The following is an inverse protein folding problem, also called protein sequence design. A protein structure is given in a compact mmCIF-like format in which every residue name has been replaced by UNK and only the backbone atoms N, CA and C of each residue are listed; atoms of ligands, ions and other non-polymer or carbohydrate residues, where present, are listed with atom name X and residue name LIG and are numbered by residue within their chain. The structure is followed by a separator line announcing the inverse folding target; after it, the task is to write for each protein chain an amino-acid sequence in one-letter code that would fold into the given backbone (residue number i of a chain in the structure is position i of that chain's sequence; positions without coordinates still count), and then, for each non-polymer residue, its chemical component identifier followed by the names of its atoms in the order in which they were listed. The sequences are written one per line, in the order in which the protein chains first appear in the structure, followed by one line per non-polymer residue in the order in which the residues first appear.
data_IF_218394457562
#
_entry.id   IF_218394457562
#
_cell.length_a   1.000
_cell.length_b   1.000
_cell.length_c   1.000
_cell.angle_alpha   90.00
_cell.angle_beta   90.00
_cell.angle_gamma   90.00
#
_symmetry.space_group_name_H-M   'P 1'
#
loop_
_entity.id
_entity.type
_entity.pdbx_description
1 polymer ?
#
# COMPACT_ATOMS: atom_id res chain seq x y z
N UNK A 1 -42.46 -21.65 -5.81
CA UNK A 1 -41.36 -21.45 -4.85
C UNK A 1 -41.01 -20.07 -5.23
N UNK A 2 -40.47 -19.57 -4.35
CA UNK A 2 -39.66 -18.22 -5.18
C UNK A 2 -38.29 -18.64 -3.99
N UNK A 3 -37.13 -19.15 -5.12
CA UNK A 3 -35.96 -18.72 -4.02
C UNK A 3 -35.61 -17.43 -4.10
N UNK A 4 -35.95 -17.26 -2.67
CA UNK A 4 -35.43 -15.04 -2.25
C UNK A 4 -33.77 -15.99 -2.31
N UNK A 5 -32.89 -15.21 -3.07
CA UNK A 5 -31.38 -15.08 -3.36
C UNK A 5 -30.98 -14.86 -2.60
N UNK A 6 -31.04 -14.41 -1.22
CA UNK A 6 -30.28 -13.83 -0.57
C UNK A 6 -28.79 -13.66 -0.77
N UNK A 7 -28.96 -11.97 -1.73
CA UNK A 7 -27.40 -11.61 -1.61
C UNK A 7 -27.07 -11.70 -0.46
N UNK A 8 -26.25 -11.76 0.21
CA UNK A 8 -25.53 -11.28 1.24
C UNK A 8 -25.04 -10.08 0.86
N UNK A 9 -25.48 -8.83 1.32
CA UNK A 9 -24.29 -7.51 0.57
C UNK A 9 -23.31 -7.95 1.55
N UNK A 10 -22.33 -7.80 0.51
CA UNK A 10 -21.13 -7.82 1.30
C UNK A 10 -20.75 -6.63 2.23
N UNK A 11 -21.82 -5.72 2.11
CA UNK A 11 -21.55 -4.18 2.60
C UNK A 11 -22.62 -3.44 3.01
N UNK A 12 -22.73 -3.35 4.58
CA UNK A 12 -23.80 -3.02 5.40
C UNK A 12 -24.03 -1.13 5.35
N UNK A 13 -25.15 -0.97 5.65
CA UNK A 13 -25.64 0.44 5.40
C UNK A 13 -24.86 1.04 6.60
N UNK A 14 -24.18 0.62 7.45
CA UNK A 14 -23.13 1.10 8.26
C UNK A 14 -21.60 1.44 7.92
N UNK A 15 -21.58 0.59 7.13
CA UNK A 15 -20.23 0.91 6.13
C UNK A 15 -20.22 1.72 5.01
N UNK A 16 -21.38 1.68 4.83
CA UNK A 16 -21.71 2.88 3.53
C UNK A 16 -21.49 4.19 3.86
N UNK A 17 -22.68 4.29 5.16
CA UNK A 17 -22.25 5.30 6.03
C UNK A 17 -20.89 5.56 6.47
N UNK A 18 -19.93 4.59 6.78
CA UNK A 18 -18.56 4.95 6.94
C UNK A 18 -17.74 5.90 5.55
N UNK A 19 -18.08 4.80 4.36
CA UNK A 19 -17.52 5.20 3.56
C UNK A 19 -17.60 6.40 2.93
N UNK A 20 -19.06 6.99 2.78
CA UNK A 20 -19.16 8.60 2.50
C UNK A 20 -18.96 9.47 3.31
N UNK A 21 -19.22 9.57 4.78
CA UNK A 21 -18.24 10.33 5.84
C UNK A 21 -16.23 10.32 5.52
N UNK A 22 -15.94 9.19 4.84
CA UNK A 22 -14.37 9.15 4.64
C UNK A 22 -14.02 10.14 3.86
N UNK A 23 -14.95 9.93 2.39
CA UNK A 23 -14.39 10.35 1.24
C UNK A 23 -14.76 11.95 1.52
N UNK A 24 -15.74 12.31 1.89
CA UNK A 24 -15.84 13.93 2.28
C UNK A 24 -14.81 13.91 3.42
N UNK A 25 -14.31 13.60 3.91
CA UNK A 25 -12.77 14.10 4.31
C UNK A 25 -11.85 14.20 3.71
N UNK A 26 -11.53 13.01 2.73
CA UNK A 26 -10.66 13.13 2.26
C UNK A 26 -10.65 14.69 0.60
N UNK A 27 -11.94 14.09 0.33
CA UNK A 27 -12.33 15.72 -0.17
C UNK A 27 -11.56 16.75 0.00
N UNK A 28 -12.12 17.14 1.38
CA UNK A 28 -11.91 18.46 1.82
C UNK A 28 -10.32 18.32 2.36
N UNK A 29 -9.61 17.79 2.92
CA UNK A 29 -7.94 17.77 2.89
C UNK A 29 -7.22 17.97 2.03
N UNK A 30 -7.71 17.52 0.71
CA UNK A 30 -7.41 17.74 -0.85
C UNK A 30 -7.52 19.00 -0.81
N UNK A 31 -8.71 20.13 -0.76
CA UNK A 31 -9.04 21.56 -0.51
C UNK A 31 -8.47 22.19 0.22
N UNK A 32 -7.97 22.05 1.46
CA UNK A 32 -6.76 22.10 2.17
C UNK A 32 -5.68 22.13 1.50
N UNK A 33 -4.85 21.19 1.17
CA UNK A 33 -4.07 21.09 0.89
C UNK A 33 -3.36 21.72 -0.96
N UNK A 34 -5.10 22.41 -1.50
CA UNK A 34 -4.77 22.87 -2.76
C UNK A 34 -4.39 22.14 -3.87
N UNK A 35 -4.68 21.07 -3.67
CA UNK A 35 -4.87 19.85 -4.43
C UNK A 35 -6.31 19.78 -5.52
N UNK A 36 -5.86 19.20 -6.89
CA UNK A 36 -7.69 19.46 -7.51
C UNK A 36 -8.19 18.36 -7.51
N UNK A 37 -9.35 18.53 -6.98
CA UNK A 37 -10.28 18.04 -6.41
C UNK A 37 -11.88 17.56 -7.41
N UNK A 38 -11.25 17.85 -8.49
CA UNK A 38 -12.50 17.45 -9.54
C UNK A 38 -12.92 16.36 -9.84
N UNK A 39 -11.86 15.08 -9.78
CA UNK A 39 -12.38 13.69 -10.42
C UNK A 39 -12.66 13.45 -9.03
N UNK A 40 -11.96 13.46 -7.88
CA UNK A 40 -13.10 12.98 -6.58
C UNK A 40 -14.60 13.36 -6.33
N UNK A 41 -14.72 14.78 -6.96
CA UNK A 41 -15.46 14.99 -6.36
C UNK A 41 -16.64 14.72 -7.42
N UNK A 42 -16.74 14.37 -8.67
CA UNK A 42 -17.39 13.52 -9.44
C UNK A 42 -17.26 11.85 -9.14
N UNK A 43 -16.65 10.96 -8.52
CA UNK A 43 -16.29 10.21 -8.15
C UNK A 43 -17.42 9.93 -6.62
N UNK A 44 -17.53 11.12 -5.83
CA UNK A 44 -18.23 11.19 -5.00
C UNK A 44 -19.78 11.65 -5.00
N UNK A 45 -20.09 12.24 -6.06
CA UNK A 45 -21.36 12.42 -7.05
C UNK A 45 -22.19 10.70 -6.98
N UNK A 46 -21.25 10.32 -8.03
CA UNK A 46 -21.79 8.88 -8.20
C UNK A 46 -21.80 8.00 -6.61
N UNK A 47 -20.63 8.12 -5.84
CA UNK A 47 -21.14 7.27 -4.72
C UNK A 47 -22.41 7.68 -4.26
N UNK A 48 -22.70 9.14 -3.92
CA UNK A 48 -23.63 9.54 -3.10
C UNK A 48 -25.37 9.47 -3.70
N UNK A 49 -25.27 9.38 -5.31
CA UNK A 49 -26.25 8.49 -6.05
C UNK A 49 -26.97 7.30 -5.70
N UNK A 50 -25.28 6.46 -5.82
CA UNK A 50 -25.94 4.87 -5.15
C UNK A 50 -25.93 4.38 -3.54
N UNK A 51 -25.62 5.81 -2.72
CA UNK A 51 -25.86 5.53 -1.30
C UNK A 51 -27.51 6.14 -1.16
N UNK A 52 -28.24 7.23 -2.13
CA UNK A 52 -29.49 7.69 -1.80
C UNK A 52 -30.68 6.02 -2.56
N UNK A 53 -29.80 5.18 -3.45
CA UNK A 53 -30.42 3.87 -4.24
C UNK A 53 -30.38 2.82 -3.11
N UNK A 54 -29.84 3.08 -1.90
CA UNK A 54 -29.59 1.60 -0.83
C UNK A 54 -28.30 0.82 -1.87
N UNK A 55 -27.81 0.86 -2.91
CA UNK A 55 -26.64 0.27 -3.96
C UNK A 55 -25.68 0.37 -3.19
N UNK A 56 -25.39 -0.37 -1.87
CA UNK A 56 -24.27 -0.27 -0.63
C UNK A 56 -22.77 -1.00 -1.53
N UNK A 57 -23.07 -2.16 -2.44
CA UNK A 57 -22.20 -2.83 -3.02
C UNK A 57 -21.57 -1.64 -4.27
N UNK A 58 -21.93 -1.40 -4.95
CA UNK A 58 -21.89 0.31 -5.52
C UNK A 58 -20.74 1.18 -4.90
N UNK A 59 -21.10 1.51 -3.75
CA UNK A 59 -20.96 2.75 -2.81
C UNK A 59 -19.51 2.41 -2.42
N UNK A 60 -19.22 1.14 -1.97
CA UNK A 60 -17.82 0.51 -1.44
C UNK A 60 -16.68 0.60 -2.60
N UNK A 61 -17.17 0.04 -4.46
CA UNK A 61 -16.70 0.25 -6.09
C UNK A 61 -16.32 2.00 -6.12
N UNK A 62 -16.76 2.52 -5.33
CA UNK A 62 -16.85 4.05 -5.88
C UNK A 62 -15.78 4.67 -4.60
N UNK A 63 -16.04 4.34 -3.40
CA UNK A 63 -15.41 4.60 -2.35
C UNK A 63 -13.63 4.21 -2.55
N UNK A 64 -13.71 2.93 -2.65
CA UNK A 64 -12.16 2.14 -3.06
C UNK A 64 -11.49 3.22 -4.71
N UNK A 65 -11.98 3.79 -4.95
CA UNK A 65 -11.95 4.69 -6.02
C UNK A 65 -11.10 5.77 -5.34
N UNK A 66 -12.16 6.66 -4.93
CA UNK A 66 -11.71 7.71 -4.04
C UNK A 66 -10.47 7.11 -3.38
N UNK A 67 -10.52 6.15 -2.46
CA UNK A 67 -9.55 6.13 -1.55
C UNK A 67 -8.12 5.78 -2.26
N UNK A 68 -7.89 5.31 -3.60
CA UNK A 68 -7.36 5.06 -4.49
C UNK A 68 -6.40 6.33 -4.93
N UNK A 69 -7.48 7.28 -5.77
CA UNK A 69 -7.34 8.61 -5.83
C UNK A 69 -6.86 9.67 -5.26
N UNK A 70 -7.55 9.62 -3.67
CA UNK A 70 -6.68 10.48 -2.58
C UNK A 70 -5.14 9.69 -1.91
N UNK A 71 -4.60 8.31 -2.16
CA UNK A 71 -3.62 7.75 -1.49
C UNK A 71 -2.42 8.34 -2.83
N UNK A 72 -2.97 8.42 -4.05
CA UNK A 72 -2.58 8.79 -4.81
C UNK A 72 -1.86 9.96 -5.17
N UNK A 73 -2.81 10.93 -4.77
CA UNK A 73 -2.59 12.36 -4.84
C UNK A 73 -1.20 12.63 -3.57
N UNK A 74 -1.68 12.23 -2.46
CA UNK A 74 -1.07 12.02 -0.89
C UNK A 74 0.28 12.12 -1.12
N UNK A 75 0.54 10.75 -1.79
CA UNK A 75 2.12 9.59 -2.18
C UNK A 75 2.74 10.64 -3.02
N UNK A 76 2.27 11.31 -4.23
CA UNK A 76 2.79 11.97 -5.35
C UNK A 76 3.09 13.39 -4.52
N UNK A 77 2.25 13.98 -3.72
CA UNK A 77 2.77 15.57 -3.23
C UNK A 77 3.85 15.16 -2.31
N UNK A 78 4.17 13.75 -1.71
CA UNK A 78 5.29 13.48 -0.76
C UNK A 78 6.44 12.91 -1.49
N UNK A 79 6.35 12.12 -2.48
CA UNK A 79 7.44 11.86 -2.85
C UNK A 79 8.35 13.02 -4.30
N UNK A 80 7.67 13.77 -4.31
CA UNK A 80 7.75 15.01 -5.36
C UNK A 80 8.76 15.91 -4.23
N UNK A 81 8.45 16.56 -2.87
CA UNK A 81 9.04 16.44 -1.94
C UNK A 81 10.10 16.30 -1.88
N UNK A 82 10.14 15.29 -1.28
CA UNK A 82 11.33 14.25 -1.01
C UNK A 82 12.27 14.09 -2.17
N UNK A 83 12.15 14.07 -3.34
CA UNK A 83 12.84 14.38 -4.56
C UNK A 83 13.56 15.86 -4.65
N UNK A 84 12.54 16.81 -4.52
CA UNK A 84 13.25 17.98 -4.08
C UNK A 84 14.38 18.36 -3.83
N UNK A 85 14.29 17.45 -2.53
CA UNK A 85 14.98 17.69 -1.15
C UNK A 85 16.46 16.83 -1.75
N UNK A 86 16.14 15.40 -2.25
CA UNK A 86 17.32 14.56 -2.65
C UNK A 86 18.24 15.27 -4.20
N UNK A 87 17.41 16.23 -4.33
CA UNK A 87 18.14 16.82 -5.85
C UNK A 87 18.69 17.85 -5.41
N UNK A 88 18.48 18.45 -4.35
CA UNK A 88 19.54 19.45 -3.73
C UNK A 88 20.70 19.00 -3.26
N UNK A 89 20.70 18.23 -2.46
CA UNK A 89 21.68 17.36 -2.14
C UNK A 89 22.62 16.76 -2.76
N UNK A 90 21.81 16.34 -4.13
CA UNK A 90 22.89 15.39 -5.34
C UNK A 90 23.38 16.40 -5.71
N UNK A 91 22.95 17.89 -6.33
CA UNK A 91 23.64 18.70 -6.44
C UNK A 91 24.98 19.31 -5.69
N UNK A 92 24.75 19.29 -4.68
CA UNK A 92 25.34 19.85 -3.42
C UNK A 92 27.05 19.24 -3.35
N UNK A 93 26.45 17.98 -4.01
CA UNK A 93 27.84 16.79 -4.22
C UNK A 93 28.08 16.98 -5.34
N UNK A 94 27.93 17.57 -6.13
CA UNK A 94 28.07 18.27 -7.79
C UNK A 94 28.02 16.56 -8.65
N UNK A 95 26.63 15.87 -8.08
CA UNK A 95 26.16 14.54 -9.39
C UNK A 95 25.05 15.39 -10.27
N UNK A 96 25.57 14.82 -11.58
CA UNK A 96 24.62 15.48 -12.47
C UNK A 96 23.05 14.87 -11.99
N UNK A 97 22.22 15.02 -12.01
CA UNK A 97 20.99 14.97 -12.42
C UNK A 97 19.90 15.44 -12.88
N UNK A 98 19.96 15.51 -13.64
CA UNK A 98 19.50 16.43 -15.32
C UNK A 98 18.26 15.26 -15.53
N UNK A 99 18.57 14.42 -15.79
CA UNK A 99 16.84 13.44 -16.26
C UNK A 99 15.90 13.51 -14.79
N UNK A 100 16.66 13.18 -13.62
CA UNK A 100 15.92 12.99 -12.27
C UNK A 100 15.19 14.45 -12.11
N UNK A 101 15.49 15.76 -13.10
CA UNK A 101 14.56 17.05 -12.50
C UNK A 101 13.68 16.34 -13.57
N UNK A 102 14.01 16.25 -14.81
CA UNK A 102 13.04 16.69 -16.20
C UNK A 102 11.73 15.45 -15.77
N UNK A 103 12.25 14.39 -14.91
CA UNK A 103 11.06 13.94 -14.52
C UNK A 103 10.37 14.08 -13.72
N UNK A 104 10.91 14.63 -12.68
CA UNK A 104 10.22 15.60 -11.38
C UNK A 104 9.16 17.08 -12.11
N UNK A 105 9.85 17.21 -12.55
CA UNK A 105 8.96 18.48 -13.45
C UNK A 105 7.72 17.70 -14.60
N UNK A 106 7.96 17.04 -14.76
CA UNK A 106 6.83 16.26 -15.66
C UNK A 106 5.82 15.06 -14.98
N UNK A 107 6.57 14.94 -13.70
CA UNK A 107 5.65 14.95 -11.71
C UNK A 107 4.45 15.68 -11.49
N UNK A 108 5.10 17.02 -11.75
CA UNK A 108 4.72 18.42 -10.83
C UNK A 108 3.59 18.86 -11.68
N UNK A 109 4.03 18.85 -12.87
CA UNK A 109 2.83 19.43 -14.20
C UNK A 109 1.59 17.85 -14.46
N UNK A 110 2.14 16.95 -14.09
CA UNK A 110 0.59 15.64 -13.89
C UNK A 110 -0.10 16.02 -12.65
N UNK A 111 0.36 16.64 -11.32
CA UNK A 111 0.26 16.29 -10.22
C UNK A 111 -0.79 17.87 -10.36
N UNK A 112 -0.58 18.80 -10.98
CA UNK A 112 -0.98 20.45 -11.40
C UNK A 112 -2.21 20.49 -12.05
N UNK A 113 -2.42 19.35 -12.53
CA UNK A 113 -3.23 19.31 -13.84
C UNK A 113 -4.55 17.77 -13.02
N UNK A 114 -4.41 17.22 -11.73
CA UNK A 114 -5.04 16.63 -11.42
C UNK A 114 -5.05 14.91 -11.42
N UNK A 115 -4.02 14.69 -12.56
CA UNK A 115 -3.77 13.24 -12.73
C UNK A 115 -2.64 12.30 -12.10
N UNK A 116 -3.13 12.56 -11.02
CA UNK A 116 -2.21 12.02 -9.82
C UNK A 116 -1.64 10.50 -9.84
N UNK A 117 -2.32 9.37 -10.05
CA UNK A 117 -2.00 8.29 -10.81
C UNK A 117 -0.45 8.43 -11.92
N UNK A 118 -0.76 9.45 -13.20
CA UNK A 118 0.93 9.57 -13.71
C UNK A 118 1.36 10.50 -13.12
N UNK A 119 1.50 10.96 -12.01
CA UNK A 119 2.30 12.03 -11.02
C UNK A 119 3.07 10.70 -10.14
N UNK A 120 2.48 10.09 -9.83
CA UNK A 120 2.89 9.03 -8.89
C UNK A 120 4.32 8.06 -9.67
N UNK A 121 3.19 7.49 -10.72
CA UNK A 121 4.67 7.24 -11.79
C UNK A 121 5.98 8.05 -11.96
N UNK A 122 5.57 8.67 -12.42
CA UNK A 122 6.98 9.60 -12.48
C UNK A 122 7.79 9.83 -11.54
N UNK A 123 7.37 10.17 -9.89
CA UNK A 123 7.79 10.26 -8.88
C UNK A 123 8.57 8.99 -9.04
N UNK A 124 7.36 7.94 -8.91
CA UNK A 124 8.92 6.66 -9.02
C UNK A 124 9.66 6.30 -9.86
N UNK A 125 9.64 6.90 -11.50
CA UNK A 125 10.88 6.61 -12.32
C UNK A 125 11.84 7.81 -11.86
N UNK A 126 11.54 9.24 -11.15
CA UNK A 126 12.83 10.03 -10.87
C UNK A 126 13.40 9.00 -9.86
N UNK A 127 12.77 8.86 -8.42
CA UNK A 127 13.55 8.32 -7.32
C UNK A 127 14.74 6.97 -8.54
N UNK A 128 14.36 6.24 -9.23
CA UNK A 128 15.02 5.32 -10.06
C UNK A 128 16.00 6.13 -10.44
N UNK A 129 15.94 7.11 -11.30
CA UNK A 129 16.96 7.35 -12.37
C UNK A 129 17.30 8.25 -11.08
N UNK A 130 17.44 8.81 -9.91
CA UNK A 130 18.13 9.53 -9.22
C UNK A 130 19.42 8.48 -8.49
N UNK A 131 18.66 7.42 -8.41
CA UNK A 131 19.64 6.20 -7.67
C UNK A 131 20.60 5.95 -8.84
N UNK A 132 20.52 6.30 -10.40
CA UNK A 132 21.09 5.60 -10.86
C UNK A 132 22.31 6.54 -11.13
N UNK A 133 21.67 8.05 -11.54
CA UNK A 133 22.39 9.21 -11.28
C UNK A 133 23.70 9.13 -10.06
N UNK A 134 22.91 8.99 -9.12
CA UNK A 134 23.89 8.81 -7.96
C UNK A 134 24.87 7.77 -7.70
N UNK A 135 24.58 6.48 -8.30
CA UNK A 135 25.64 5.37 -8.16
C UNK A 135 26.62 5.22 -9.55
N UNK A 136 26.78 6.34 -10.66
CA UNK A 136 26.98 6.34 -11.63
C UNK A 136 28.39 7.77 -10.93
N UNK A 137 27.88 8.15 -10.49
CA UNK A 137 29.59 8.79 -9.82
C UNK A 137 30.27 8.17 -8.81
N UNK A 138 29.37 6.95 -8.35
CA UNK A 138 30.33 6.44 -6.93
C UNK A 138 30.85 5.66 -7.31
N UNK A 139 30.82 4.67 -9.13
CA UNK A 139 31.53 4.07 -9.54
C UNK A 139 32.52 4.30 -10.12
N UNK A 140 32.23 5.93 -10.70
CA UNK A 140 33.43 6.22 -11.17
C UNK A 140 34.62 7.13 -10.01
N UNK A 141 34.39 7.17 -9.08
CA UNK A 141 35.31 7.40 -7.51
C UNK A 141 36.07 6.51 -7.06
N UNK A 142 34.50 5.22 -7.06
CA UNK A 142 35.51 4.05 -7.06
C UNK A 142 36.38 3.64 -7.76
N UNK A 143 36.41 3.84 -9.25
CA UNK A 143 37.65 3.25 -10.12
C UNK A 143 38.26 4.14 -10.15
N UNK A 144 38.73 5.20 -9.76
CA UNK A 144 40.04 5.92 -9.49
C UNK A 144 40.57 6.13 -8.15
N UNK A 145 39.70 5.29 -6.92
CA UNK A 145 40.14 4.89 -5.49
C UNK A 145 41.03 3.14 -5.90
N UNK A 146 40.15 2.58 -6.81
CA UNK A 146 40.93 1.36 -6.78
C UNK A 146 42.47 1.75 -7.92
N UNK A 147 42.04 2.11 -8.53
CA UNK A 147 43.42 2.72 -9.60
C UNK A 147 44.38 3.34 -8.28
N UNK A 148 44.43 4.05 -8.11
CA UNK A 148 45.72 5.00 -7.00
C UNK A 148 45.98 3.89 -5.43
N UNK A 149 45.09 3.57 -4.80
CA UNK A 149 45.23 2.33 -3.70
C UNK A 149 45.07 0.76 -4.13
N UNK A 150 45.25 0.09 -4.79
CA UNK A 150 44.63 -1.45 -4.84
C UNK A 150 44.65 -2.20 -3.81
N UNK A 151 45.34 -2.07 -2.65
CA UNK A 151 45.51 -2.66 -1.59
C UNK A 151 44.17 -2.50 -0.32
N UNK A 152 44.40 -0.64 0.16
CA UNK A 152 43.37 -0.74 0.64
C UNK A 152 41.45 -0.30 0.21
N UNK A 153 41.31 -0.57 -0.52
CA UNK A 153 39.94 -0.61 -1.40
C UNK A 153 39.71 -1.69 -1.47
N UNK A 154 40.14 -2.79 -1.83
CA UNK A 154 39.77 -3.96 -1.56
C UNK A 154 39.37 -4.63 -0.64
N UNK A 155 39.69 -4.24 0.66
CA UNK A 155 39.33 -4.87 2.08
C UNK A 155 38.00 -3.96 2.32
N UNK A 156 37.85 -2.20 2.38
CA UNK A 156 37.03 -1.76 2.46
C UNK A 156 35.74 -1.97 1.55
N UNK A 157 35.56 -2.87 0.66
CA UNK A 157 34.20 -3.42 -0.08
C UNK A 157 34.05 -4.72 0.03
N UNK A 158 35.01 -5.27 0.37
CA UNK A 158 34.67 -6.47 1.05
C UNK A 158 33.46 -6.25 2.21
N UNK A 159 34.28 -5.23 3.39
CA UNK A 159 33.15 -5.26 4.55
C UNK A 159 31.89 -4.11 4.13
N UNK A 160 31.47 -3.18 3.05
CA UNK A 160 30.42 -2.84 2.78
C UNK A 160 29.70 -4.03 1.50
N UNK A 161 30.56 -4.66 0.76
CA UNK A 161 29.84 -5.61 0.09
C UNK A 161 28.99 -6.57 0.79
N UNK A 162 29.64 -7.04 2.04
CA UNK A 162 29.04 -7.77 2.87
C UNK A 162 27.59 -7.33 4.07
N UNK A 163 28.38 -6.00 4.51
CA UNK A 163 26.90 -4.95 5.41
C UNK A 163 25.44 -4.66 4.38
N UNK A 164 25.77 -4.39 3.35
CA UNK A 164 24.27 -4.19 2.14
C UNK A 164 23.90 -5.76 1.84
N UNK A 165 24.57 -6.66 1.58
CA UNK A 165 24.05 -8.07 1.44
C UNK A 165 23.39 -8.84 2.92
N UNK A 166 24.23 -8.21 3.90
CA UNK A 166 23.82 -8.58 5.41
C UNK A 166 22.57 -8.12 5.62
N UNK A 167 22.33 -6.61 5.38
CA UNK A 167 21.14 -5.76 5.87
C UNK A 167 20.11 -6.04 5.18
N UNK A 168 20.00 -6.46 3.67
CA UNK A 168 19.01 -6.67 3.19
C UNK A 168 18.56 -8.06 3.00
N UNK A 169 19.40 -9.13 3.48
CA UNK A 169 19.04 -10.61 4.22
C UNK A 169 18.11 -10.62 5.65
N UNK A 170 19.06 -9.54 6.55
CA UNK A 170 18.08 -9.05 7.95
C UNK A 170 17.02 -8.40 8.05
N UNK A 171 16.71 -7.52 7.09
CA UNK A 171 15.10 -6.72 6.28
C UNK A 171 14.64 -7.83 6.53
N UNK A 172 15.02 -8.64 5.12
CA UNK A 172 13.42 -9.87 4.69
C UNK A 172 13.08 -11.10 5.48
N UNK A 173 14.43 -11.48 6.37
CA UNK A 173 14.54 -12.16 7.68
C UNK A 173 13.38 -11.55 8.68
N UNK A 174 13.59 -10.32 9.18
CA UNK A 174 12.64 -9.59 9.73
C UNK A 174 11.37 -9.41 9.16
N UNK A 175 11.01 -9.20 7.71
CA UNK A 175 9.78 -9.08 7.44
C UNK A 175 9.43 -10.45 7.61
N UNK A 176 9.39 -11.53 6.76
CA UNK A 176 9.07 -12.73 7.22
C UNK A 176 9.10 -13.28 8.49
N UNK A 177 9.62 -13.23 9.77
CA UNK A 177 9.42 -13.59 10.99
C UNK A 177 8.50 -12.79 11.57
N UNK A 178 8.21 -11.74 11.17
CA UNK A 178 6.97 -10.80 11.53
C UNK A 178 5.45 -11.29 10.87
N UNK A 179 5.55 -11.52 9.81
CA UNK A 179 4.47 -12.31 8.40
C UNK A 179 4.77 -13.40 9.37
N UNK A 180 5.20 -14.47 9.35
CA UNK A 180 4.88 -15.27 9.98
C UNK A 180 4.08 -15.37 11.72
N UNK A 181 4.54 -14.84 12.22
CA UNK A 181 3.89 -14.44 13.52
C UNK A 181 2.56 -14.01 13.58
N UNK A 182 2.35 -13.21 12.51
CA UNK A 182 0.96 -12.77 12.56
C UNK A 182 -0.32 -13.86 12.04
N UNK A 183 0.37 -15.01 11.13
CA UNK A 183 -0.18 -16.20 10.35
C UNK A 183 -0.33 -16.95 11.76
N UNK A 184 0.60 -16.79 12.51
CA UNK A 184 0.30 -18.04 13.70
C UNK A 184 -0.58 -17.49 14.99
N UNK A 185 -0.66 -16.07 15.24
CA UNK A 185 -1.47 -15.34 16.04
C UNK A 185 -3.08 -15.38 15.57
N UNK A 186 -3.45 -15.14 13.73
CA UNK A 186 -4.49 -16.11 13.09
C UNK A 186 -4.87 -17.31 13.41
N UNK A 187 -4.25 -18.02 13.28
CA UNK A 187 -4.29 -19.63 13.24
C UNK A 187 -4.54 -20.15 14.75
N UNK A 188 -4.46 -19.67 15.97
CA UNK A 188 -4.72 -19.72 16.96
C UNK A 188 -6.12 -19.47 17.65
N UNK A 189 -6.36 -17.64 17.21
CA UNK A 189 -7.37 -17.19 16.87
C UNK A 189 -8.69 -18.09 16.42
N UNK A 190 -8.33 -18.23 14.92
CA UNK A 190 -9.30 -19.42 14.38
C UNK A 190 -9.66 -20.47 15.34
N UNK A 191 -8.29 -21.19 15.57
CA UNK A 191 -8.96 -22.96 16.42
C UNK A 191 -9.60 -22.14 17.77
N UNK A 192 -9.24 -20.98 18.29
CA UNK A 192 -10.13 -20.47 19.71
C UNK A 192 -11.46 -20.35 18.97
N UNK A 193 -11.73 -19.90 18.00
CA UNK A 193 -13.45 -19.62 17.70
C UNK A 193 -13.69 -20.86 17.27
N UNK A 194 -13.26 -21.66 16.97
CA UNK A 194 -13.83 -23.28 16.24
C UNK A 194 -14.16 -23.27 17.66
N UNK A 195 -13.54 -23.59 18.51
CA UNK A 195 -13.62 -24.05 19.93
C UNK A 195 -14.84 -23.83 20.44
N UNK A 196 -14.95 -21.82 20.31
CA UNK A 196 -16.08 -21.44 21.17
C UNK A 196 -17.63 -22.34 20.44
N UNK A 197 -17.08 -21.77 18.99
CA UNK A 197 -18.65 -22.35 18.67
C UNK A 197 -19.21 -23.81 18.11
N UNK A 198 -18.14 -24.78 18.67
CA UNK A 198 -18.59 -26.26 19.65
C UNK A 198 -19.07 -26.16 20.92
N UNK A 199 -18.56 -25.46 21.61
CA UNK A 199 -18.74 -24.98 23.04
C UNK A 199 -20.44 -24.43 22.89
N UNK A 200 -20.78 -23.61 22.41
CA UNK A 200 -22.04 -23.22 22.11
C UNK A 200 -23.02 -23.61 21.59
N UNK A 201 -22.55 -24.58 20.33
CA UNK A 201 -23.95 -25.52 20.08
C UNK A 201 -23.96 -26.95 20.65
N UNK A 202 -22.78 -27.71 21.48
CA UNK A 202 -22.64 -29.14 22.23
C UNK A 202 -23.20 -28.97 23.80
N UNK A 203 -22.89 -27.77 24.32
CA UNK A 203 -22.81 -27.53 25.88
C UNK A 203 -24.05 -26.75 25.99
N UNK A 204 -24.33 -25.64 25.23
CA UNK A 204 -25.34 -24.59 25.48
C UNK A 204 -26.60 -24.62 24.20
N UNK A 205 -26.60 -25.26 23.29
CA UNK A 205 -27.39 -25.39 22.32
C UNK A 205 -28.14 -24.57 21.97
N UNK A 206 -27.66 -23.20 21.94
CA UNK A 206 -27.80 -21.91 21.24
C UNK A 206 -27.59 -21.81 20.22
N UNK A 207 -27.12 -22.34 19.45
CA UNK A 207 -26.52 -21.91 17.84
C UNK A 207 -27.23 -23.49 17.23
N UNK A 208 -27.80 -23.65 16.30
CA UNK A 208 -27.96 -25.06 15.16
C UNK A 208 -26.97 -25.40 14.53
N UNK A 209 -27.55 -26.66 14.08
CA UNK A 209 -26.30 -27.83 13.43
C UNK A 209 -26.19 -27.45 11.96
N UNK A 210 -27.36 -26.38 11.13
CA UNK A 210 -27.12 -25.98 9.71
C UNK A 210 -26.10 -24.20 10.33
N UNK A 211 -26.53 -23.89 11.08
CA UNK A 211 -25.21 -22.31 11.40
C UNK A 211 -23.86 -22.81 11.79
N UNK A 212 -24.34 -24.01 12.75
CA UNK A 212 -22.81 -24.52 13.00
C UNK A 212 -22.01 -25.10 11.50
N UNK A 213 -22.54 -25.62 10.61
CA UNK A 213 -21.85 -26.52 9.55
C UNK A 213 -21.33 -25.27 8.80
N UNK A 214 -22.17 -24.09 8.53
CA UNK A 214 -21.77 -22.86 7.57
C UNK A 214 -20.96 -22.66 8.73
N UNK A 215 -21.09 -21.87 9.63
CA UNK A 215 -19.83 -21.42 10.17
C UNK A 215 -18.46 -22.43 10.36
N UNK A 216 -18.71 -23.49 10.22
CA UNK A 216 -17.25 -24.46 10.94
C UNK A 216 -16.23 -24.69 9.31
N UNK A 217 -17.05 -24.29 7.92
CA UNK A 217 -16.48 -24.39 6.25
C UNK A 217 -16.12 -23.21 6.28
N UNK A 218 -16.72 -21.89 6.78
CA UNK A 218 -15.85 -20.86 6.69
C UNK A 218 -14.28 -20.80 7.11
N UNK A 219 -14.53 -21.39 8.77
CA UNK A 219 -13.12 -21.58 9.14
C UNK A 219 -12.19 -21.93 8.86
N UNK A 220 -12.62 -23.64 8.36
CA UNK A 220 -11.69 -24.12 7.85
C UNK A 220 -11.25 -24.05 6.65
N UNK A 221 -11.88 -23.60 5.41
CA UNK A 221 -11.71 -22.43 4.45
C UNK A 221 -10.36 -21.22 4.96
N UNK A 222 -10.52 -20.64 6.42
CA UNK A 222 -9.75 -19.80 6.26
C UNK A 222 -8.66 -20.09 6.70
N UNK A 223 -8.43 -21.50 7.48
CA UNK A 223 -7.38 -21.88 7.96
C UNK A 223 -6.74 -22.49 7.38
N UNK A 224 -7.11 -22.96 6.11
CA UNK A 224 -6.70 -23.68 5.01
C UNK A 224 -5.61 -22.95 3.81
N UNK A 225 -6.03 -21.65 4.33
CA UNK A 225 -5.32 -20.41 3.44
C UNK A 225 -4.42 -20.52 4.23
N UNK A 226 -4.18 -20.25 5.52
CA UNK A 226 -3.51 -20.05 6.69
C UNK A 226 -2.09 -20.56 6.41
N UNK A 227 -2.53 -22.13 6.26
CA UNK A 227 -1.32 -22.58 6.27
C UNK A 227 -1.02 -23.11 4.59
N UNK A 228 -1.67 -22.46 3.84
CA UNK A 228 -1.06 -22.41 2.71
C UNK A 228 0.26 -21.30 2.53
N UNK A 229 -0.14 -20.10 3.31
CA UNK A 229 0.80 -19.06 2.93
C UNK A 229 1.69 -18.82 3.93
N UNK A 230 1.87 -19.81 4.83
CA UNK A 230 2.98 -20.38 6.03
C UNK A 230 4.22 -20.93 5.50
#
# INVERSE_FOLDING_TARGET
DKDVILYLFDVSRADAVDYRAKAIIYIEEMREKGYVVKEIERLFEQLDINYENLEFGIVKEFFEQIDELYSAAVNSAEGIMELEEAIEEAEKKLIAVEDTKRLIHLAKSSFERGNYFNSLERVKEAKLTLAIESSGKFFKEMRYAMKENPGETTAGFGMFGVSVIGLSLFGRWRYLKRKLKKLSEEENLLTELMRAVQIEVFERAKMSMKEYGESMIQYEERFGKIIADK
#
